data_IF_161846133417
#
_entry.id   IF_161846133417
#
_cell.length_a   1.000
_cell.length_b   1.000
_cell.length_c   1.000
_cell.angle_alpha   90.00
_cell.angle_beta   90.00
_cell.angle_gamma   90.00
#
_symmetry.space_group_name_H-M   'P 1'
#
loop_
_entity.id
_entity.type
_entity.pdbx_description
1 polymer ?
2 polymer ?
3 polymer ?
4 polymer ?
5 non-polymer ?
6 non-polymer ?
7 non-polymer ?
8 non-polymer ?
9 non-polymer ?
10 non-polymer ?
11 non-polymer ?
12 water ?
#
loop_
_entity_poly.entity_id
_entity_poly.type
_entity_poly.pdbx_seq_one_letter_code
_entity_poly.pdbx_strand_id
2 'polydeoxyribonucleotide' '(DC)(DG)(DG)(DC)(DA)(DT)(DA)(DC)(DG)' ?
3 'polydeoxyribonucleotide' '(DC)(DG)(DT)(DA)(DT)' ?
4 'polydeoxyribonucleotide' '(DG)(DC)(DC)(DG)' ?
#
# COMPACT_ATOMS: atom_id res chain seq x y z
N UNK A 11 17.94 -17.54 -12.89
CA UNK A 11 17.00 -18.24 -12.01
C UNK A 11 16.00 -17.26 -11.38
N UNK A 12 16.52 -16.17 -10.83
CA UNK A 12 15.70 -15.16 -10.17
C UNK A 12 15.70 -13.89 -11.01
N UNK A 13 14.59 -13.52 -11.64
CA UNK A 13 14.56 -12.29 -12.44
C UNK A 13 14.71 -11.05 -11.57
N UNK A 14 15.10 -9.95 -12.22
CA UNK A 14 15.51 -8.76 -11.48
C UNK A 14 14.33 -7.93 -11.00
N UNK A 15 13.21 -7.98 -11.70
CA UNK A 15 12.02 -7.18 -11.38
C UNK A 15 11.00 -8.02 -10.63
N UNK A 16 10.40 -7.45 -9.58
CA UNK A 16 9.44 -8.20 -8.78
C UNK A 16 8.21 -8.61 -9.58
N UNK A 17 7.88 -7.89 -10.64
CA UNK A 17 6.70 -8.25 -11.43
C UNK A 17 6.96 -9.46 -12.33
N UNK A 18 8.19 -9.97 -12.35
CA UNK A 18 8.57 -11.10 -13.17
C UNK A 18 8.55 -12.42 -12.41
N UNK A 19 8.15 -12.40 -11.15
CA UNK A 19 8.22 -13.59 -10.33
C UNK A 19 7.03 -13.61 -9.37
N UNK A 20 6.48 -14.79 -9.08
CA UNK A 20 5.43 -14.85 -8.05
C UNK A 20 5.99 -14.56 -6.68
N UNK A 21 5.26 -13.78 -5.92
CA UNK A 21 5.61 -13.51 -4.52
C UNK A 21 4.39 -13.79 -3.66
N UNK A 22 4.39 -14.88 -2.90
CA UNK A 22 3.22 -15.21 -2.08
C UNK A 22 3.20 -14.36 -0.81
N UNK A 23 2.04 -14.36 -0.16
CA UNK A 23 1.88 -13.58 1.06
C UNK A 23 2.76 -14.12 2.18
N UNK A 24 2.80 -15.43 2.34
CA UNK A 24 3.64 -16.08 3.34
C UNK A 24 4.73 -16.87 2.62
N UNK A 25 5.89 -16.96 3.25
CA UNK A 25 7.07 -17.46 2.54
C UNK A 25 8.04 -18.07 3.56
N UNK A 26 9.29 -18.25 3.13
CA UNK A 26 10.26 -19.08 3.85
C UNK A 26 11.47 -18.29 4.37
N UNK A 27 11.39 -16.97 4.37
CA UNK A 27 12.50 -16.13 4.80
C UNK A 27 11.98 -14.92 5.53
N UNK A 28 10.98 -15.14 6.39
CA UNK A 28 10.25 -14.03 7.00
C UNK A 28 11.17 -13.13 7.82
N UNK A 29 12.01 -13.74 8.67
CA UNK A 29 12.87 -12.94 9.52
C UNK A 29 13.89 -12.12 8.74
N UNK A 30 14.48 -12.71 7.70
CA UNK A 30 15.45 -11.99 6.89
C UNK A 30 14.79 -10.81 6.18
N UNK A 31 13.61 -11.02 5.59
CA UNK A 31 12.95 -9.93 4.88
C UNK A 31 12.53 -8.82 5.84
N UNK A 32 12.06 -9.18 7.03
CA UNK A 32 11.65 -8.15 7.99
C UNK A 32 12.84 -7.28 8.39
N UNK A 33 14.02 -7.87 8.55
CA UNK A 33 15.21 -7.09 8.92
C UNK A 33 15.56 -6.10 7.82
N UNK A 34 15.58 -6.55 6.57
CA UNK A 34 15.91 -5.66 5.47
C UNK A 34 14.87 -4.57 5.33
N UNK A 35 13.61 -4.88 5.62
CA UNK A 35 12.58 -3.87 5.52
C UNK A 35 12.69 -2.83 6.64
N UNK A 36 13.28 -3.18 7.79
CA UNK A 36 13.59 -2.15 8.78
C UNK A 36 14.57 -1.14 8.18
N UNK A 37 15.62 -1.64 7.54
CA UNK A 37 16.61 -0.74 6.95
C UNK A 37 16.00 0.08 5.82
N UNK A 38 15.08 -0.51 5.06
CA UNK A 38 14.40 0.25 4.01
C UNK A 38 13.60 1.39 4.60
N UNK A 39 12.82 1.08 5.64
CA UNK A 39 12.00 2.10 6.29
C UNK A 39 12.87 3.22 6.83
N UNK A 40 13.97 2.87 7.50
CA UNK A 40 14.87 3.89 8.04
C UNK A 40 15.46 4.75 6.94
N UNK A 41 15.87 4.15 5.84
CA UNK A 41 16.34 4.95 4.70
C UNK A 41 15.28 5.96 4.28
N UNK A 42 14.03 5.53 4.23
CA UNK A 42 12.96 6.45 3.86
C UNK A 42 12.84 7.61 4.83
N UNK A 43 12.97 7.33 6.13
CA UNK A 43 12.92 8.38 7.13
C UNK A 43 14.06 9.39 6.97
N UNK A 44 15.14 9.02 6.28
CA UNK A 44 16.24 9.93 6.02
C UNK A 44 16.22 10.49 4.61
N UNK A 45 15.14 10.28 3.87
CA UNK A 45 15.03 10.80 2.52
C UNK A 45 15.83 10.08 1.46
N UNK A 46 16.33 8.87 1.75
CA UNK A 46 17.13 8.12 0.77
C UNK A 46 16.22 7.10 0.09
N UNK A 47 15.50 7.58 -0.93
CA UNK A 47 14.58 6.70 -1.66
C UNK A 47 15.33 5.61 -2.42
N UNK A 48 16.55 5.88 -2.88
CA UNK A 48 17.31 4.86 -3.58
C UNK A 48 17.66 3.69 -2.70
N UNK A 49 18.17 3.97 -1.49
CA UNK A 49 18.49 2.90 -0.56
C UNK A 49 17.23 2.19 -0.07
N UNK A 50 16.14 2.94 0.15
CA UNK A 50 14.87 2.31 0.48
C UNK A 50 14.50 1.29 -0.57
N UNK A 51 14.63 1.66 -1.84
CA UNK A 51 14.22 0.78 -2.92
C UNK A 51 15.07 -0.49 -2.96
N UNK A 52 16.39 -0.34 -2.81
CA UNK A 52 17.25 -1.52 -2.88
C UNK A 52 16.92 -2.49 -1.74
N UNK A 53 16.79 -1.97 -0.52
CA UNK A 53 16.46 -2.85 0.61
C UNK A 53 15.08 -3.48 0.43
N UNK A 54 14.09 -2.70 -0.03
CA UNK A 54 12.79 -3.28 -0.36
C UNK A 54 12.92 -4.40 -1.38
N UNK A 55 13.67 -4.15 -2.46
CA UNK A 55 13.79 -5.17 -3.51
C UNK A 55 14.51 -6.40 -2.99
N UNK A 56 15.59 -6.21 -2.22
CA UNK A 56 16.30 -7.35 -1.67
C UNK A 56 15.39 -8.15 -0.75
N UNK A 57 14.63 -7.47 0.10
CA UNK A 57 13.64 -8.15 0.92
C UNK A 57 12.70 -8.98 0.08
N UNK A 58 12.17 -8.38 -1.01
CA UNK A 58 11.18 -9.06 -1.83
C UNK A 58 11.76 -10.29 -2.51
N UNK A 59 13.03 -10.21 -2.93
CA UNK A 59 13.70 -11.36 -3.53
C UNK A 59 13.59 -12.57 -2.61
N UNK A 60 13.90 -12.36 -1.33
CA UNK A 60 13.82 -13.44 -0.36
C UNK A 60 12.40 -13.96 -0.21
N UNK A 61 11.41 -13.07 -0.26
CA UNK A 61 10.01 -13.53 -0.20
C UNK A 61 9.69 -14.49 -1.34
N UNK A 62 10.38 -14.37 -2.46
CA UNK A 62 10.06 -15.15 -3.66
C UNK A 62 10.85 -16.45 -3.75
N UNK A 63 11.76 -16.70 -2.82
CA UNK A 63 12.55 -17.92 -2.85
C UNK A 63 11.70 -19.13 -2.45
N UNK A 64 12.03 -20.32 -2.95
CA UNK A 64 11.20 -21.49 -2.65
C UNK A 64 11.54 -22.18 -1.34
N UNK A 65 12.54 -21.72 -0.60
CA UNK A 65 12.95 -22.37 0.65
C UNK A 65 13.77 -21.38 1.46
N UNK A 66 14.06 -21.69 2.72
CA UNK A 66 14.83 -20.76 3.55
C UNK A 66 16.27 -20.63 3.08
N UNK A 67 16.79 -19.41 3.19
CA UNK A 67 18.23 -19.19 3.05
C UNK A 67 18.90 -19.62 4.35
N UNK A 68 19.84 -20.58 4.26
CA UNK A 68 20.56 -21.06 5.43
C UNK A 68 22.05 -20.73 5.39
N UNK A 69 22.60 -20.47 4.22
CA UNK A 69 24.03 -20.18 4.09
C UNK A 69 24.22 -19.00 3.16
N UNK A 70 25.29 -18.25 3.43
CA UNK A 70 25.54 -17.03 2.66
C UNK A 70 25.72 -17.32 1.19
N UNK A 71 26.30 -18.46 0.84
CA UNK A 71 26.52 -18.78 -0.57
C UNK A 71 25.21 -18.81 -1.35
N UNK A 72 24.08 -19.02 -0.69
CA UNK A 72 22.82 -19.08 -1.42
C UNK A 72 22.38 -17.71 -1.94
N UNK A 73 23.04 -16.63 -1.53
CA UNK A 73 22.75 -15.30 -2.05
C UNK A 73 23.46 -15.02 -3.36
N UNK A 74 24.50 -15.78 -3.70
CA UNK A 74 25.26 -15.53 -4.91
C UNK A 74 24.36 -15.59 -6.13
N UNK A 75 24.44 -14.55 -6.97
CA UNK A 75 23.62 -14.49 -8.16
C UNK A 75 22.22 -13.95 -7.95
N UNK A 76 21.81 -13.70 -6.70
CA UNK A 76 20.48 -13.14 -6.49
C UNK A 76 20.50 -11.64 -6.77
N UNK A 77 19.58 -11.12 -7.56
CA UNK A 77 19.58 -9.68 -7.82
C UNK A 77 19.31 -8.88 -6.56
N UNK A 78 19.95 -7.71 -6.49
CA UNK A 78 19.78 -6.71 -5.44
C UNK A 78 20.46 -7.07 -4.13
N UNK A 79 21.29 -8.12 -4.11
CA UNK A 79 22.12 -8.43 -2.95
C UNK A 79 23.57 -8.08 -3.26
N UNK A 80 24.03 -6.99 -2.65
CA UNK A 80 25.43 -6.61 -2.71
C UNK A 80 26.08 -6.72 -1.35
N UNK A 81 27.13 -5.92 -1.12
CA UNK A 81 27.87 -6.03 0.13
C UNK A 81 26.98 -5.78 1.34
N UNK A 82 26.10 -4.77 1.27
CA UNK A 82 25.39 -4.35 2.46
C UNK A 82 24.31 -5.34 2.85
N UNK A 83 23.39 -5.64 1.93
CA UNK A 83 22.32 -6.59 2.23
C UNK A 83 22.86 -7.97 2.54
N UNK A 84 23.95 -8.38 1.88
CA UNK A 84 24.53 -9.69 2.16
C UNK A 84 25.08 -9.75 3.59
N UNK A 85 25.68 -8.64 4.06
CA UNK A 85 26.23 -8.61 5.40
C UNK A 85 25.12 -8.64 6.45
N UNK A 86 24.00 -7.96 6.18
CA UNK A 86 22.84 -8.07 7.06
C UNK A 86 22.42 -9.53 7.21
N UNK A 87 22.26 -10.23 6.09
CA UNK A 87 21.83 -11.62 6.12
C UNK A 87 22.88 -12.47 6.82
N UNK A 88 24.16 -12.23 6.52
CA UNK A 88 25.23 -13.01 7.13
C UNK A 88 25.16 -12.93 8.65
N UNK A 89 24.97 -11.72 9.19
CA UNK A 89 24.93 -11.55 10.63
C UNK A 89 23.70 -12.23 11.22
N UNK A 90 22.56 -12.19 10.53
CA UNK A 90 21.37 -12.86 11.04
C UNK A 90 21.56 -14.37 11.04
N UNK A 91 22.22 -14.90 10.00
CA UNK A 91 22.45 -16.35 9.92
C UNK A 91 23.41 -16.84 10.98
N UNK A 92 24.41 -16.03 11.33
CA UNK A 92 25.43 -16.42 12.28
C UNK A 92 25.04 -16.14 13.72
N UNK A 93 24.39 -15.01 14.00
CA UNK A 93 24.12 -14.57 15.36
C UNK A 93 22.64 -14.41 15.67
N UNK A 94 21.75 -14.62 14.71
CA UNK A 94 20.34 -14.41 14.93
C UNK A 94 19.91 -12.96 15.03
N UNK A 95 20.84 -12.02 14.90
CA UNK A 95 20.54 -10.61 15.03
C UNK A 95 21.58 -9.84 14.22
N UNK A 96 21.17 -8.69 13.69
CA UNK A 96 22.03 -7.80 12.91
C UNK A 96 22.21 -6.52 13.70
N UNK A 97 23.45 -6.19 14.03
CA UNK A 97 23.69 -5.07 14.93
C UNK A 97 23.13 -3.78 14.37
N UNK A 98 23.31 -3.56 13.07
CA UNK A 98 22.78 -2.34 12.45
C UNK A 98 21.27 -2.26 12.58
N UNK A 99 20.59 -3.37 12.30
CA UNK A 99 19.13 -3.39 12.41
C UNK A 99 18.70 -3.07 13.83
N UNK A 100 19.36 -3.69 14.82
CA UNK A 100 18.95 -3.45 16.20
C UNK A 100 19.23 -2.03 16.61
N UNK A 101 20.34 -1.44 16.14
CA UNK A 101 20.63 -0.07 16.47
C UNK A 101 19.56 0.87 15.91
N UNK A 102 19.09 0.59 14.69
CA UNK A 102 17.99 1.36 14.13
C UNK A 102 16.74 1.20 14.99
N UNK A 103 16.38 -0.06 15.29
CA UNK A 103 15.16 -0.33 16.03
C UNK A 103 15.03 0.53 17.28
N UNK A 104 16.12 0.61 18.05
CA UNK A 104 16.07 1.29 19.34
C UNK A 104 16.45 2.76 19.27
N UNK A 105 16.78 3.28 18.09
CA UNK A 105 17.13 4.70 17.97
C UNK A 105 15.90 5.57 18.19
N UNK A 106 16.11 6.69 18.85
CA UNK A 106 15.05 7.63 19.12
C UNK A 106 14.49 8.18 17.81
N UNK A 107 15.37 8.41 16.85
CA UNK A 107 14.97 8.94 15.55
C UNK A 107 14.01 7.98 14.84
N UNK A 108 14.38 6.71 14.75
CA UNK A 108 13.54 5.74 14.05
C UNK A 108 12.18 5.61 14.74
N UNK A 109 12.18 5.41 16.05
CA UNK A 109 10.93 5.18 16.76
C UNK A 109 9.98 6.37 16.63
N UNK A 110 10.54 7.58 16.64
CA UNK A 110 9.70 8.77 16.58
C UNK A 110 9.21 9.04 15.16
N UNK A 111 10.08 8.85 14.17
CA UNK A 111 9.64 9.00 12.78
C UNK A 111 8.59 7.97 12.43
N UNK A 112 8.74 6.74 12.95
CA UNK A 112 7.72 5.72 12.73
C UNK A 112 6.41 6.13 13.39
N UNK A 113 6.46 6.58 14.65
CA UNK A 113 5.27 7.01 15.35
C UNK A 113 4.57 8.14 14.62
N UNK A 114 5.33 9.15 14.18
CA UNK A 114 4.73 10.32 13.56
C UNK A 114 4.18 10.00 12.17
N UNK A 115 4.97 9.31 11.33
CA UNK A 115 4.52 9.04 9.97
C UNK A 115 3.32 8.10 9.92
N UNK A 116 3.12 7.28 10.95
CA UNK A 116 1.95 6.43 11.02
C UNK A 116 0.66 7.22 11.22
N UNK A 117 0.75 8.52 11.53
CA UNK A 117 -0.42 9.35 11.70
C UNK A 117 -0.99 9.68 10.32
N UNK A 118 -2.28 9.43 10.13
CA UNK A 118 -2.96 9.86 8.92
C UNK A 118 -2.88 11.39 8.82
N UNK A 119 -2.26 11.86 7.75
CA UNK A 119 -2.04 13.28 7.54
C UNK A 119 -0.62 13.74 7.77
N UNK A 120 0.25 12.85 8.22
CA UNK A 120 1.64 13.18 8.51
C UNK A 120 2.52 12.33 7.61
N UNK A 121 3.39 13.00 6.83
CA UNK A 121 4.36 12.34 6.01
C UNK A 121 5.76 12.50 6.59
N UNK A 122 6.74 11.97 5.85
CA UNK A 122 8.12 12.02 6.29
C UNK A 122 8.56 13.46 6.55
N UNK A 123 8.24 14.35 5.61
CA UNK A 123 8.70 15.74 5.73
C UNK A 123 8.12 16.41 6.95
N UNK A 124 6.84 16.16 7.26
CA UNK A 124 6.25 16.78 8.45
C UNK A 124 6.85 16.17 9.71
N UNK A 125 6.94 14.84 9.76
CA UNK A 125 7.51 14.17 10.92
C UNK A 125 8.93 14.63 11.17
N UNK A 126 9.73 14.77 10.11
CA UNK A 126 11.12 15.21 10.28
C UNK A 126 11.17 16.60 10.92
N UNK A 127 10.36 17.53 10.42
CA UNK A 127 10.34 18.88 10.98
C UNK A 127 9.93 18.86 12.45
N UNK A 128 8.90 18.09 12.78
CA UNK A 128 8.48 17.95 14.17
C UNK A 128 9.61 17.36 15.03
N UNK A 129 10.31 16.37 14.48
CA UNK A 129 11.43 15.77 15.22
C UNK A 129 12.52 16.79 15.48
N UNK A 130 12.83 17.61 14.46
CA UNK A 130 13.86 18.63 14.61
C UNK A 130 13.42 19.72 15.60
N UNK A 131 12.11 19.93 15.75
CA UNK A 131 11.59 20.87 16.73
C UNK A 131 11.58 20.30 18.14
N UNK A 132 11.97 19.04 18.32
CA UNK A 132 12.02 18.44 19.64
C UNK A 132 10.80 17.65 20.03
N UNK A 133 9.80 17.56 19.17
CA UNK A 133 8.60 16.80 19.50
C UNK A 133 8.92 15.31 19.41
N UNK A 134 8.27 14.53 20.28
CA UNK A 134 8.60 13.10 20.39
C UNK A 134 7.39 12.20 20.58
N UNK A 135 6.28 12.68 21.15
CA UNK A 135 5.15 11.83 21.50
C UNK A 135 3.89 12.39 20.87
N UNK A 136 2.84 11.56 20.86
CA UNK A 136 1.55 12.02 20.35
C UNK A 136 0.99 13.13 21.24
N UNK A 137 1.21 13.03 22.55
CA UNK A 137 0.76 14.09 23.44
C UNK A 137 1.50 15.40 23.18
N UNK A 138 2.77 15.33 22.77
CA UNK A 138 3.45 16.55 22.35
C UNK A 138 2.67 17.23 21.23
N UNK A 139 2.06 16.45 20.34
CA UNK A 139 1.33 17.04 19.23
C UNK A 139 -0.04 17.55 19.68
N UNK A 140 -0.68 16.83 20.60
CA UNK A 140 -1.98 17.27 21.10
C UNK A 140 -1.89 18.57 21.88
N UNK A 141 -0.73 18.87 22.48
CA UNK A 141 -0.58 20.09 23.26
C UNK A 141 -0.66 21.35 22.40
N UNK A 142 -0.21 21.27 21.14
CA UNK A 142 -0.14 22.42 20.24
C UNK A 142 -1.01 22.14 19.00
N UNK A 143 -2.33 22.00 19.18
CA UNK A 143 -3.18 21.61 18.05
C UNK A 143 -3.35 22.71 17.01
N UNK A 144 -2.99 23.95 17.32
CA UNK A 144 -3.13 25.03 16.35
C UNK A 144 -2.19 24.84 15.16
N UNK A 145 -1.16 24.01 15.31
CA UNK A 145 -0.22 23.74 14.23
C UNK A 145 -0.62 22.54 13.37
N UNK A 146 -1.77 21.93 13.63
CA UNK A 146 -2.20 20.74 12.93
C UNK A 146 -3.24 21.06 11.87
N UNK A 147 -3.21 20.31 10.77
CA UNK A 147 -4.25 20.39 9.79
C UNK A 147 -5.49 19.65 10.29
N UNK A 148 -6.63 19.91 9.64
CA UNK A 148 -7.84 19.14 9.97
C UNK A 148 -7.61 17.66 9.75
N UNK A 149 -6.88 17.31 8.69
CA UNK A 149 -6.59 15.91 8.41
C UNK A 149 -5.75 15.31 9.53
N UNK A 150 -4.73 16.05 10.00
CA UNK A 150 -3.88 15.55 11.08
C UNK A 150 -4.64 15.48 12.39
N UNK A 151 -5.52 16.46 12.66
CA UNK A 151 -6.34 16.38 13.86
C UNK A 151 -7.19 15.13 13.86
N UNK A 152 -7.77 14.79 12.70
CA UNK A 152 -8.53 13.55 12.58
C UNK A 152 -7.65 12.34 12.80
N UNK A 153 -6.48 12.32 12.15
CA UNK A 153 -5.59 11.19 12.30
C UNK A 153 -5.11 11.01 13.73
N UNK A 154 -4.89 12.13 14.42
CA UNK A 154 -4.44 12.04 15.82
C UNK A 154 -5.58 11.59 16.73
N UNK A 155 -6.78 12.17 16.57
CA UNK A 155 -7.92 11.76 17.39
C UNK A 155 -8.20 10.26 17.24
N UNK A 156 -8.13 9.75 16.01
CA UNK A 156 -8.49 8.36 15.75
C UNK A 156 -7.29 7.43 15.74
N UNK A 157 -6.11 7.92 16.15
CA UNK A 157 -4.89 7.15 15.96
C UNK A 157 -4.97 5.77 16.60
N UNK A 158 -5.54 5.67 17.80
CA UNK A 158 -5.57 4.38 18.48
C UNK A 158 -6.36 3.36 17.69
N UNK A 159 -7.59 3.70 17.30
CA UNK A 159 -8.39 2.79 16.48
C UNK A 159 -7.68 2.47 15.17
N UNK A 160 -7.08 3.48 14.54
CA UNK A 160 -6.45 3.25 13.25
C UNK A 160 -5.19 2.39 13.36
N UNK A 161 -4.65 2.23 14.56
CA UNK A 161 -3.51 1.35 14.78
C UNK A 161 -3.94 -0.08 15.04
N UNK A 162 -5.26 -0.35 15.17
CA UNK A 162 -5.81 -1.68 15.40
C UNK A 162 -6.04 -2.38 14.06
N UNK A 163 -5.54 -3.59 13.83
CA UNK A 163 -5.72 -4.22 12.52
C UNK A 163 -7.18 -4.37 12.14
N UNK A 164 -7.47 -4.09 10.88
CA UNK A 164 -8.76 -4.40 10.30
C UNK A 164 -8.79 -5.88 9.95
N UNK A 165 -9.88 -6.57 10.30
CA UNK A 165 -10.04 -7.98 10.03
C UNK A 165 -10.91 -8.20 8.80
N UNK A 166 -10.74 -9.36 8.18
CA UNK A 166 -11.50 -9.74 7.00
C UNK A 166 -12.98 -9.68 7.30
N UNK A 167 -13.33 -10.00 8.55
CA UNK A 167 -14.71 -9.92 8.99
C UNK A 167 -15.23 -8.48 8.91
N UNK A 168 -14.39 -7.51 9.28
CA UNK A 168 -14.79 -6.12 9.15
C UNK A 168 -15.04 -5.74 7.70
N UNK A 169 -14.29 -6.33 6.78
CA UNK A 169 -14.33 -5.90 5.39
C UNK A 169 -15.69 -6.20 4.77
N UNK A 170 -16.22 -7.40 5.02
CA UNK A 170 -17.51 -7.78 4.44
C UNK A 170 -18.61 -6.83 4.87
N UNK A 171 -18.65 -6.46 6.16
CA UNK A 171 -19.67 -5.53 6.63
C UNK A 171 -19.53 -4.18 5.95
N UNK A 172 -18.29 -3.66 5.86
CA UNK A 172 -18.08 -2.37 5.19
C UNK A 172 -18.48 -2.43 3.72
N UNK A 173 -18.18 -3.53 3.03
CA UNK A 173 -18.52 -3.62 1.62
C UNK A 173 -20.03 -3.53 1.42
N UNK A 174 -20.80 -4.27 2.24
CA UNK A 174 -22.26 -4.18 2.12
C UNK A 174 -22.73 -2.74 2.27
N UNK A 175 -22.16 -2.02 3.24
CA UNK A 175 -22.55 -0.64 3.49
C UNK A 175 -22.24 0.24 2.29
N UNK A 176 -21.04 0.09 1.72
CA UNK A 176 -20.63 0.91 0.59
C UNK A 176 -21.51 0.60 -0.62
N UNK A 177 -21.83 -0.67 -0.85
CA UNK A 177 -22.67 -1.03 -1.98
C UNK A 177 -24.06 -0.43 -1.86
N UNK A 178 -24.61 -0.37 -0.65
CA UNK A 178 -25.92 0.24 -0.47
C UNK A 178 -25.90 1.70 -0.91
N UNK A 179 -24.88 2.44 -0.48
CA UNK A 179 -24.81 3.85 -0.85
C UNK A 179 -24.50 4.00 -2.33
N UNK A 180 -23.66 3.12 -2.88
CA UNK A 180 -23.33 3.17 -4.30
C UNK A 180 -24.56 2.88 -5.15
N UNK A 181 -25.36 1.88 -4.74
CA UNK A 181 -26.55 1.55 -5.50
C UNK A 181 -27.58 2.66 -5.53
N UNK A 182 -27.63 3.48 -4.48
CA UNK A 182 -28.54 4.62 -4.48
C UNK A 182 -27.95 5.77 -5.31
N UNK A 183 -26.64 5.94 -5.25
CA UNK A 183 -26.01 7.03 -6.00
C UNK A 183 -26.11 6.78 -7.50
N UNK A 184 -26.00 5.52 -7.91
CA UNK A 184 -26.02 5.17 -9.32
C UNK A 184 -26.37 3.70 -9.48
N UNK A 185 -27.64 3.38 -9.72
CA UNK A 185 -28.02 1.98 -9.95
C UNK A 185 -27.16 1.34 -11.02
N UNK A 186 -26.73 0.10 -10.75
CA UNK A 186 -25.88 -0.63 -11.65
C UNK A 186 -24.40 -0.49 -11.37
N UNK A 187 -24.00 0.47 -10.55
CA UNK A 187 -22.61 0.64 -10.22
C UNK A 187 -22.13 -0.50 -9.33
N UNK A 188 -20.86 -0.88 -9.48
CA UNK A 188 -20.30 -2.02 -8.79
C UNK A 188 -19.19 -1.58 -7.84
N UNK A 189 -18.94 -2.42 -6.85
CA UNK A 189 -17.91 -2.19 -5.86
C UNK A 189 -16.99 -3.41 -5.86
N UNK A 190 -15.70 -3.18 -6.01
CA UNK A 190 -14.71 -4.25 -5.99
C UNK A 190 -13.73 -4.01 -4.86
N UNK A 191 -13.49 -5.05 -4.06
CA UNK A 191 -12.49 -4.98 -3.01
C UNK A 191 -11.11 -5.07 -3.64
N UNK A 192 -10.23 -4.13 -3.28
CA UNK A 192 -8.88 -4.12 -3.83
C UNK A 192 -7.86 -4.14 -2.70
N UNK A 193 -6.69 -3.55 -2.93
CA UNK A 193 -5.67 -3.48 -1.88
C UNK A 193 -5.24 -4.85 -1.34
N UNK A 194 -4.73 -4.79 -0.10
CA UNK A 194 -4.12 -5.97 0.49
C UNK A 194 -5.08 -7.12 0.66
N UNK A 195 -6.35 -6.83 0.96
CA UNK A 195 -7.28 -7.92 1.13
C UNK A 195 -7.51 -8.69 -0.16
N UNK A 196 -7.47 -8.02 -1.32
CA UNK A 196 -7.61 -8.76 -2.57
C UNK A 196 -6.40 -9.67 -2.80
N UNK A 197 -5.24 -9.30 -2.27
CA UNK A 197 -4.05 -10.14 -2.37
C UNK A 197 -4.08 -11.30 -1.37
N UNK A 198 -5.13 -11.41 -0.54
CA UNK A 198 -5.28 -12.52 0.36
C UNK A 198 -4.94 -12.25 1.80
N UNK A 199 -4.56 -11.02 2.15
CA UNK A 199 -4.26 -10.71 3.53
C UNK A 199 -5.48 -10.96 4.41
N UNK A 200 -5.23 -11.42 5.63
CA UNK A 200 -6.32 -11.62 6.57
C UNK A 200 -6.54 -10.41 7.47
N UNK A 201 -5.57 -9.51 7.54
CA UNK A 201 -5.69 -8.27 8.28
C UNK A 201 -5.12 -7.14 7.43
N UNK A 202 -5.40 -5.92 7.83
CA UNK A 202 -4.89 -4.78 7.09
C UNK A 202 -5.01 -3.51 7.91
N UNK A 203 -4.41 -2.44 7.38
CA UNK A 203 -4.48 -1.13 8.01
C UNK A 203 -5.58 -0.26 7.44
N UNK A 204 -6.23 -0.69 6.36
CA UNK A 204 -7.35 0.04 5.79
C UNK A 204 -8.06 -0.90 4.82
N UNK A 205 -9.16 -0.42 4.25
CA UNK A 205 -9.91 -1.15 3.24
C UNK A 205 -9.99 -0.29 2.00
N UNK A 206 -9.72 -0.89 0.84
CA UNK A 206 -9.70 -0.20 -0.44
C UNK A 206 -10.78 -0.75 -1.35
N UNK A 207 -11.59 0.14 -1.91
CA UNK A 207 -12.67 -0.24 -2.82
C UNK A 207 -12.53 0.51 -4.13
N UNK A 208 -12.83 -0.18 -5.22
CA UNK A 208 -12.85 0.39 -6.56
C UNK A 208 -14.26 0.32 -7.10
N UNK A 209 -14.78 1.45 -7.59
CA UNK A 209 -16.17 1.59 -8.01
C UNK A 209 -16.19 1.93 -9.50
N UNK A 210 -17.07 1.29 -10.25
CA UNK A 210 -17.22 1.61 -11.66
C UNK A 210 -18.67 1.36 -12.06
N UNK A 211 -18.96 1.52 -13.34
CA UNK A 211 -20.28 1.28 -13.87
C UNK A 211 -20.10 0.72 -15.27
N UNK A 212 -20.90 -0.29 -15.68
CA UNK A 212 -20.67 -0.93 -16.98
C UNK A 212 -20.88 -0.03 -18.18
N UNK A 213 -21.51 1.12 -18.04
CA UNK A 213 -21.78 2.03 -19.15
C UNK A 213 -20.81 3.20 -19.06
N UNK A 214 -19.83 3.21 -19.96
CA UNK A 214 -18.81 4.27 -19.98
C UNK A 214 -19.45 5.64 -19.87
N UNK A 215 -18.96 6.44 -18.92
CA UNK A 215 -19.41 7.79 -18.70
C UNK A 215 -20.42 7.93 -17.59
N UNK A 216 -21.16 6.87 -17.28
CA UNK A 216 -22.16 6.98 -16.22
C UNK A 216 -21.53 7.20 -14.86
N UNK A 217 -20.25 6.86 -14.70
CA UNK A 217 -19.58 7.01 -13.42
C UNK A 217 -19.16 8.44 -13.13
N UNK A 218 -19.24 9.33 -14.12
CA UNK A 218 -18.91 10.73 -13.89
C UNK A 218 -19.78 11.30 -12.77
N UNK A 219 -19.15 12.09 -11.89
CA UNK A 219 -19.83 12.69 -10.76
C UNK A 219 -20.23 11.75 -9.65
N UNK A 220 -19.79 10.49 -9.69
CA UNK A 220 -20.33 9.49 -8.79
C UNK A 220 -19.83 9.64 -7.36
N UNK A 221 -18.55 9.91 -7.17
CA UNK A 221 -18.01 9.85 -5.81
C UNK A 221 -18.64 10.87 -4.89
N UNK A 222 -18.87 12.12 -5.28
CA UNK A 222 -19.58 13.04 -4.37
C UNK A 222 -20.93 12.52 -3.93
N UNK A 223 -21.66 11.87 -4.84
CA UNK A 223 -22.99 11.34 -4.51
C UNK A 223 -22.88 10.20 -3.52
N UNK A 224 -21.85 9.36 -3.67
CA UNK A 224 -21.62 8.29 -2.72
C UNK A 224 -21.30 8.86 -1.35
N UNK A 225 -20.38 9.82 -1.31
CA UNK A 225 -19.93 10.35 -0.02
C UNK A 225 -21.08 11.04 0.70
N UNK A 226 -21.89 11.82 -0.02
CA UNK A 226 -23.01 12.50 0.61
C UNK A 226 -23.95 11.49 1.27
N UNK A 227 -24.15 10.34 0.63
CA UNK A 227 -25.07 9.35 1.18
C UNK A 227 -24.46 8.61 2.36
N UNK A 228 -23.17 8.30 2.29
CA UNK A 228 -22.52 7.73 3.45
C UNK A 228 -22.54 8.70 4.62
N UNK A 229 -22.26 9.97 4.37
CA UNK A 229 -22.27 10.96 5.43
C UNK A 229 -23.67 11.12 6.02
N UNK A 230 -24.71 11.04 5.18
CA UNK A 230 -26.07 11.13 5.69
C UNK A 230 -26.43 9.95 6.58
N UNK A 231 -25.88 8.77 6.30
CA UNK A 231 -26.08 7.62 7.18
C UNK A 231 -25.25 7.68 8.46
N UNK A 232 -24.50 8.75 8.68
CA UNK A 232 -23.70 8.89 9.88
C UNK A 232 -22.48 7.99 9.97
N UNK A 233 -21.99 7.49 8.83
CA UNK A 233 -20.90 6.51 8.81
C UNK A 233 -19.52 7.13 8.59
N UNK A 234 -19.45 8.42 8.28
CA UNK A 234 -18.21 9.07 7.94
C UNK A 234 -17.76 9.88 9.14
N UNK A 235 -16.65 9.48 9.73
CA UNK A 235 -16.03 10.28 10.80
C UNK A 235 -15.14 11.38 10.23
N UNK A 236 -14.59 11.17 9.03
CA UNK A 236 -13.74 12.15 8.38
C UNK A 236 -13.67 11.87 6.89
N UNK A 237 -13.73 12.92 6.09
CA UNK A 237 -13.34 12.86 4.68
C UNK A 237 -13.06 14.27 4.20
N UNK A 238 -12.39 14.36 3.06
CA UNK A 238 -12.02 15.65 2.48
C UNK A 238 -13.25 16.41 1.99
N UNK A 258 -15.65 18.05 -7.51
CA UNK A 258 -15.42 16.82 -8.26
C UNK A 258 -14.15 16.13 -7.79
N UNK A 259 -14.17 14.80 -7.77
CA UNK A 259 -13.01 14.03 -7.34
C UNK A 259 -13.26 12.57 -7.66
N UNK A 260 -12.19 11.78 -7.67
CA UNK A 260 -12.27 10.36 -7.96
C UNK A 260 -11.59 9.46 -6.92
N UNK A 261 -10.89 10.02 -5.93
CA UNK A 261 -10.34 9.25 -4.82
C UNK A 261 -10.76 9.92 -3.53
N UNK A 262 -11.23 9.15 -2.56
CA UNK A 262 -11.64 9.66 -1.27
C UNK A 262 -10.98 8.85 -0.18
N UNK A 263 -10.22 9.52 0.69
CA UNK A 263 -9.54 8.88 1.81
C UNK A 263 -10.33 9.25 3.06
N UNK A 264 -11.10 8.29 3.56
CA UNK A 264 -12.07 8.50 4.62
C UNK A 264 -11.66 7.79 5.90
N UNK A 265 -12.39 8.12 6.96
CA UNK A 265 -12.41 7.34 8.19
C UNK A 265 -13.87 6.97 8.43
N UNK A 266 -14.15 5.67 8.44
CA UNK A 266 -15.50 5.16 8.62
C UNK A 266 -15.74 4.75 10.06
N UNK A 267 -16.99 4.92 10.48
CA UNK A 267 -17.44 4.43 11.76
C UNK A 267 -17.93 3.01 11.54
N UNK A 268 -17.20 2.03 12.05
CA UNK A 268 -17.54 0.63 11.85
C UNK A 268 -18.16 0.06 13.11
N UNK A 269 -19.41 -0.42 13.06
CA UNK A 269 -20.01 -1.04 14.25
C UNK A 269 -19.17 -2.17 14.82
N UNK A 270 -19.12 -2.22 16.15
CA UNK A 270 -18.42 -3.22 16.94
C UNK A 270 -19.36 -3.73 18.01
N UNK A 271 -19.06 -4.89 18.61
CA UNK A 271 -19.93 -5.40 19.69
C UNK A 271 -20.23 -4.36 20.76
N UNK A 272 -21.45 -3.83 20.76
CA UNK A 272 -21.84 -2.84 21.75
C UNK A 272 -21.18 -1.48 21.57
N UNK A 273 -20.55 -1.23 20.42
CA UNK A 273 -19.87 0.04 20.20
C UNK A 273 -19.44 0.14 18.74
N UNK A 274 -18.29 0.72 18.46
CA UNK A 274 -17.80 0.88 17.10
C UNK A 274 -16.33 1.25 17.14
N UNK A 275 -15.69 1.25 15.97
CA UNK A 275 -14.32 1.69 15.87
C UNK A 275 -14.12 2.42 14.54
N UNK A 276 -13.18 3.35 14.54
CA UNK A 276 -12.81 4.07 13.34
C UNK A 276 -11.95 3.17 12.46
N UNK A 277 -12.20 3.21 11.14
CA UNK A 277 -11.45 2.42 10.17
C UNK A 277 -11.19 3.27 8.94
N UNK A 278 -9.96 3.21 8.44
CA UNK A 278 -9.60 3.91 7.22
C UNK A 278 -10.14 3.14 6.01
N UNK A 279 -10.84 3.85 5.13
CA UNK A 279 -11.43 3.30 3.91
C UNK A 279 -11.08 4.23 2.77
N UNK A 280 -10.58 3.66 1.67
CA UNK A 280 -10.33 4.42 0.46
C UNK A 280 -11.36 4.02 -0.59
N UNK A 281 -11.99 5.02 -1.19
CA UNK A 281 -12.94 4.81 -2.26
C UNK A 281 -12.40 5.46 -3.52
N UNK A 282 -12.38 4.71 -4.62
CA UNK A 282 -11.88 5.22 -5.90
C UNK A 282 -12.84 4.82 -6.99
N UNK A 283 -13.07 5.75 -7.92
CA UNK A 283 -13.97 5.56 -9.05
C UNK A 283 -13.12 5.56 -10.31
N UNK A 284 -13.44 4.66 -11.22
CA UNK A 284 -12.81 4.67 -12.53
C UNK A 284 -13.87 4.35 -13.58
N UNK A 285 -13.77 4.91 -14.78
CA UNK A 285 -14.61 4.45 -15.87
C UNK A 285 -14.26 3.02 -16.26
N UNK A 286 -15.24 2.30 -16.80
CA UNK A 286 -15.03 0.87 -17.05
C UNK A 286 -13.89 0.65 -18.04
N UNK A 287 -13.66 1.60 -18.95
CA UNK A 287 -12.53 1.48 -19.87
C UNK A 287 -11.21 1.43 -19.13
N UNK A 288 -11.10 2.11 -17.99
CA UNK A 288 -9.87 2.15 -17.22
C UNK A 288 -9.84 1.14 -16.09
N UNK A 289 -10.95 0.43 -15.85
CA UNK A 289 -11.07 -0.42 -14.67
C UNK A 289 -9.94 -1.42 -14.54
N UNK A 290 -9.53 -2.14 -15.58
CA UNK A 290 -8.40 -3.09 -15.41
C UNK A 290 -7.13 -2.42 -14.91
N UNK A 291 -6.84 -1.22 -15.41
CA UNK A 291 -5.64 -0.53 -14.96
C UNK A 291 -5.78 -0.06 -13.52
N UNK A 292 -6.98 0.36 -13.13
CA UNK A 292 -7.18 0.85 -11.77
C UNK A 292 -7.19 -0.31 -10.80
N UNK A 293 -7.84 -1.41 -11.18
CA UNK A 293 -7.78 -2.63 -10.37
C UNK A 293 -6.34 -3.08 -10.18
N UNK A 294 -5.56 -3.12 -11.26
CA UNK A 294 -4.18 -3.55 -11.16
C UNK A 294 -3.40 -2.64 -10.21
N UNK A 295 -3.52 -1.33 -10.43
CA UNK A 295 -2.79 -0.39 -9.58
C UNK A 295 -3.20 -0.47 -8.12
N UNK A 296 -4.51 -0.47 -7.87
CA UNK A 296 -5.00 -0.44 -6.49
C UNK A 296 -4.90 -1.78 -5.78
N UNK A 297 -4.58 -2.86 -6.49
CA UNK A 297 -4.39 -4.15 -5.84
C UNK A 297 -2.96 -4.35 -5.35
N UNK A 298 -2.00 -3.61 -5.88
CA UNK A 298 -0.65 -3.61 -5.30
C UNK A 298 0.09 -4.92 -5.54
N UNK A 299 1.07 -5.22 -4.69
CA UNK A 299 1.55 -4.37 -3.60
C UNK A 299 2.15 -3.08 -4.13
N UNK A 300 2.48 -2.15 -3.22
CA UNK A 300 3.14 -0.93 -3.63
C UNK A 300 4.44 -1.24 -4.39
N UNK A 301 5.28 -2.10 -3.83
CA UNK A 301 6.51 -2.45 -4.53
C UNK A 301 6.22 -3.12 -5.86
N UNK A 302 5.25 -4.03 -5.89
CA UNK A 302 4.90 -4.68 -7.15
C UNK A 302 4.56 -3.64 -8.22
N UNK A 303 3.77 -2.62 -7.88
CA UNK A 303 3.32 -1.66 -8.89
C UNK A 303 4.47 -0.76 -9.35
N UNK A 304 5.33 -0.32 -8.43
CA UNK A 304 6.52 0.43 -8.82
C UNK A 304 7.40 -0.39 -9.76
N UNK A 305 7.63 -1.65 -9.43
CA UNK A 305 8.46 -2.51 -10.28
C UNK A 305 7.79 -2.75 -11.63
N UNK A 306 6.47 -2.93 -11.63
CA UNK A 306 5.75 -3.13 -12.87
C UNK A 306 5.85 -1.92 -13.77
N UNK A 307 5.66 -0.72 -13.19
CA UNK A 307 5.77 0.50 -13.98
C UNK A 307 7.20 0.75 -14.43
N UNK A 308 8.18 0.46 -13.57
CA UNK A 308 9.58 0.55 -13.97
C UNK A 308 9.88 -0.40 -15.12
N UNK A 309 9.41 -1.64 -15.01
CA UNK A 309 9.62 -2.62 -16.07
C UNK A 309 8.99 -2.17 -17.37
N UNK A 310 7.75 -1.71 -17.30
CA UNK A 310 7.04 -1.25 -18.48
C UNK A 310 7.85 -0.19 -19.21
N UNK A 311 8.28 0.84 -18.47
CA UNK A 311 8.98 1.95 -19.10
C UNK A 311 10.37 1.53 -19.57
N UNK A 312 11.17 0.92 -18.68
CA UNK A 312 12.58 0.69 -19.00
C UNK A 312 12.78 -0.48 -19.95
N UNK A 313 11.98 -1.54 -19.81
CA UNK A 313 12.18 -2.73 -20.64
C UNK A 313 11.31 -2.76 -21.88
N UNK A 314 10.11 -2.17 -21.82
CA UNK A 314 9.18 -2.24 -22.93
C UNK A 314 8.92 -0.90 -23.59
N UNK A 315 9.42 0.20 -23.01
CA UNK A 315 9.18 1.51 -23.58
C UNK A 315 7.75 1.98 -23.51
N UNK A 316 6.94 1.43 -22.59
CA UNK A 316 5.55 1.80 -22.42
C UNK A 316 5.34 2.44 -21.06
N UNK A 317 4.40 3.39 -20.99
CA UNK A 317 4.18 4.18 -19.78
C UNK A 317 2.89 3.73 -19.12
N UNK A 318 3.01 3.18 -17.91
CA UNK A 318 1.90 2.56 -17.20
C UNK A 318 1.47 3.41 -16.03
N UNK A 319 0.16 3.56 -15.84
CA UNK A 319 -0.37 4.10 -14.59
C UNK A 319 -1.72 3.44 -14.33
N UNK A 320 -2.44 3.97 -13.35
CA UNK A 320 -3.73 3.39 -12.97
C UNK A 320 -4.85 3.81 -13.89
N UNK A 321 -4.55 4.63 -14.91
CA UNK A 321 -5.50 5.00 -15.95
C UNK A 321 -5.31 4.23 -17.26
N UNK A 322 -4.11 3.74 -17.54
CA UNK A 322 -3.87 3.17 -18.85
C UNK A 322 -2.41 2.86 -19.08
N UNK A 323 -2.14 2.44 -20.31
CA UNK A 323 -0.81 2.04 -20.76
C UNK A 323 -0.58 2.68 -22.12
N UNK A 324 0.44 3.53 -22.20
CA UNK A 324 0.62 4.44 -23.32
C UNK A 324 1.87 4.06 -24.10
N UNK A 325 1.73 3.95 -25.42
CA UNK A 325 2.86 3.79 -26.30
C UNK A 325 3.30 5.19 -26.74
N UNK A 326 4.45 5.69 -26.31
CA UNK A 326 4.85 7.06 -26.68
C UNK A 326 5.36 7.18 -28.10
N UNK A 327 5.67 6.07 -28.77
CA UNK A 327 6.08 6.12 -30.17
C UNK A 327 4.86 6.26 -31.07
N UNK A 328 3.90 5.34 -30.96
CA UNK A 328 2.66 5.44 -31.72
C UNK A 328 1.69 6.46 -31.14
N UNK A 329 1.94 6.97 -29.93
CA UNK A 329 1.02 7.92 -29.28
C UNK A 329 -0.38 7.32 -29.17
N UNK A 330 -0.45 6.10 -28.66
CA UNK A 330 -1.71 5.38 -28.52
C UNK A 330 -1.78 4.71 -27.16
N UNK A 331 -3.00 4.55 -26.66
CA UNK A 331 -3.28 3.84 -25.42
C UNK A 331 -3.74 2.42 -25.72
N UNK A 332 -3.24 1.47 -24.94
CA UNK A 332 -3.66 0.09 -25.07
C UNK A 332 -5.04 -0.07 -24.45
N UNK A 333 -5.93 -0.74 -25.17
CA UNK A 333 -7.22 -1.09 -24.61
C UNK A 333 -7.03 -2.39 -23.84
N UNK A 334 -7.53 -2.44 -22.63
CA UNK A 334 -7.47 -3.65 -21.82
C UNK A 334 -8.87 -3.94 -21.32
N UNK A 335 -9.27 -5.20 -21.42
CA UNK A 335 -10.53 -5.67 -20.84
C UNK A 335 -10.33 -6.42 -19.54
N UNK A 336 -9.08 -6.69 -19.14
CA UNK A 336 -8.78 -7.49 -17.98
C UNK A 336 -7.35 -7.23 -17.55
N UNK A 337 -7.04 -7.59 -16.29
CA UNK A 337 -5.64 -7.60 -15.88
C UNK A 337 -4.83 -8.54 -16.75
N UNK A 338 -5.41 -9.68 -17.13
CA UNK A 338 -4.70 -10.60 -18.01
C UNK A 338 -4.23 -9.90 -19.28
N UNK A 339 -5.08 -9.06 -19.87
CA UNK A 339 -4.69 -8.27 -21.05
C UNK A 339 -3.43 -7.46 -20.78
N UNK A 340 -3.34 -6.84 -19.61
CA UNK A 340 -2.24 -5.93 -19.33
C UNK A 340 -0.93 -6.71 -19.22
N UNK A 341 -0.93 -7.81 -18.47
CA UNK A 341 0.27 -8.62 -18.38
C UNK A 341 0.72 -9.08 -19.77
N UNK A 342 -0.23 -9.47 -20.61
CA UNK A 342 0.12 -9.89 -21.97
C UNK A 342 0.73 -8.74 -22.77
N UNK A 343 0.11 -7.57 -22.71
CA UNK A 343 0.66 -6.38 -23.38
C UNK A 343 2.13 -6.20 -23.04
N UNK A 344 2.48 -6.41 -21.77
CA UNK A 344 3.83 -6.16 -21.27
C UNK A 344 4.74 -7.38 -21.39
N UNK A 345 4.29 -8.47 -22.00
CA UNK A 345 5.14 -9.64 -22.15
C UNK A 345 5.50 -10.34 -20.86
N UNK A 346 4.62 -10.25 -19.85
CA UNK A 346 4.82 -10.89 -18.56
C UNK A 346 3.85 -12.04 -18.39
N UNK A 347 4.31 -13.12 -17.74
CA UNK A 347 3.38 -14.16 -17.33
C UNK A 347 2.40 -13.60 -16.31
N UNK A 348 1.14 -13.99 -16.44
CA UNK A 348 0.11 -13.48 -15.53
C UNK A 348 0.40 -13.91 -14.10
N UNK A 349 0.16 -12.99 -13.17
CA UNK A 349 0.28 -13.28 -11.74
C UNK A 349 -1.05 -12.94 -11.09
N UNK A 350 -1.71 -13.88 -10.41
CA UNK A 350 -2.92 -13.52 -9.69
C UNK A 350 -2.58 -12.60 -8.53
N UNK A 351 -3.58 -11.90 -7.98
CA UNK A 351 -3.30 -10.97 -6.87
C UNK A 351 -2.52 -11.59 -5.71
N UNK A 352 -2.82 -12.85 -5.38
CA UNK A 352 -2.15 -13.49 -4.26
C UNK A 352 -0.67 -13.75 -4.52
N UNK A 353 -0.19 -13.59 -5.75
CA UNK A 353 1.22 -13.71 -6.05
C UNK A 353 1.87 -12.37 -6.35
N UNK A 354 1.21 -11.26 -6.00
CA UNK A 354 1.75 -9.92 -6.17
C UNK A 354 2.20 -9.32 -4.85
N UNK A 355 2.49 -10.15 -3.86
CA UNK A 355 2.84 -9.68 -2.53
C UNK A 355 4.33 -9.35 -2.41
N UNK A 356 4.82 -8.60 -3.39
CA UNK A 356 6.21 -8.18 -3.42
C UNK A 356 6.49 -7.26 -2.24
X LIG E 1 -2.66 0.83 0.66
X LIG E 1 -4.07 0.57 1.13
X LIG E 1 -2.09 2.03 1.38
X LIG E 1 -1.73 -0.44 0.98
X LIG E 1 -2.21 -1.95 0.71
X LIG E 1 -3.68 -1.96 0.36
X LIG E 1 -1.41 -2.51 -0.44
X LIG E 1 -1.96 -2.80 2.06
X LIG E 1 -2.37 -2.20 3.50
X LIG E 1 -3.38 -1.09 3.33
X LIG E 1 -2.97 -3.31 4.34
X LIG E 1 -1.15 -1.64 4.20
X LIG E 1 -2.65 1.12 -0.92
X LIG E 1 -3.50 0.39 -1.81
X LIG E 1 -2.78 0.03 -3.09
X LIG E 1 -2.39 1.24 -3.81
X LIG E 1 -1.47 -0.72 -2.91
X LIG E 1 -1.74 -2.09 -2.70
X LIG E 1 -0.79 -0.47 -4.26
X LIG E 1 -1.20 0.98 -4.54
X LIG E 1 -0.18 1.97 -4.10
X LIG E 1 0.63 2.57 -5.05
X LIG E 1 0.54 2.32 -6.24
X LIG E 1 1.53 3.46 -4.54
X LIG E 1 1.71 3.81 -3.21
X LIG E 1 2.55 4.62 -2.85
X LIG E 1 0.83 3.15 -2.28
X LIG E 1 0.93 3.45 -0.81
X LIG E 1 -0.06 2.28 -2.76
X LIG F 1 -3.14 -3.40 4.58
X LIG F 1 -2.36 -2.47 3.69
X LIG F 1 -1.17 -1.93 4.46
X LIG F 1 -3.20 -1.27 3.32
X LIG F 1 -1.90 -3.29 2.38
X LIG F 1 -2.13 -2.51 1.00
X LIG F 1 -3.61 -2.39 0.81
X LIG F 1 -1.39 -3.07 -0.19
X LIG F 1 -1.59 -1.11 1.24
X LIG G 1 -5.78 2.42 1.22
X LIG H 1 -4.91 -0.93 1.80
X LIG I 1 -8.74 10.48 -13.44
X LIG J 1 30.17 -12.73 13.06
X LIG K 1 1.06 9.31 7.64
X LIG L 1 9.29 -1.78 1.41
X LIG M 1 16.82 -20.62 -1.02
X LIG M 1 15.90 -21.11 -1.97
X LIG M 1 18.01 -21.57 -0.86
X LIG M 1 18.75 -21.61 -2.05
X LIG N 1 -1.42 6.22 -11.09
X LIG N 1 -2.53 6.80 -11.74
X LIG N 1 -1.79 5.88 -9.65
X LIG N 1 -0.81 5.03 -9.11
X LIG O 1 -16.09 -5.38 -13.14
X LIG O 1 -15.51 -6.58 -12.74
X LIG O 1 -17.39 -5.18 -12.38
X LIG O 1 -17.79 -3.85 -12.51
X LIG P 1 -0.93 -11.11 8.58
X LIG P 1 -1.74 -10.82 6.97
X LIG P 1 -2.56 -9.61 7.06
X LIG P 1 -0.72 -10.66 5.94
X LIG P 1 -2.59 -11.97 6.68
X LIG Q 1 25.42 8.14 -8.58
X LIG R 1 -0.84 0.87 2.00
X LIG S 1 -2.88 2.98 -7.45
X LIG S 1 -1.75 2.93 -8.27
X LIG S 1 -2.71 4.09 -6.42
X LIG S 1 -2.72 5.32 -7.11
#
# INVERSE_FOLDING_TARGET
GSAAAPLSPAWMPAYACQRPTPLTHHNTGLSEALEILAEAAGFEGSEGRLLTFCRAASVLKALPSPVTTLSQLQGLPHFGEHSSRVVQELLEHGVCEEVERVRRSERYQTMKLFTQIFGVGVKTADRWYREGLRTLDDLREQPQKLTQQQKAGLQHHQDLSTPVLRSDVDALQQVVEEAVGQALPGATVTLTGGFRRGKLQGHDVDFLITHPKEGQEAGLLPRVMCRLQDQGLILYHQHQHSCCESPTRLAQQSHMDAFERSFCIFRLPQPGSWKAVRVDLVVAPVSQFPFALLGWTGSKLFQRELRRFSRKEKGLWLNSHGLFDPEQKTFFQAASEEDIFRHLGLEYLPPEQRNA
TTP PA O1A O2A O3A PB O1B O2B O3B PG O1G O2G O3G O5' C5' C4' O4' C3' O3' C2' C1' N1 C2 O2 N3 C4 O4 C5 C5M C6
PPV O11 P1 O21 O31 OPP P2 O12 O22 O32
MN MN
MN MN
MN MN
MN MN
NA NA
DTT S1
EDO C1 O1 C2 O2
EDO C1 O1 C2 O2
EDO C1 O1 C2 O2
EPE C10 S O1S O2S O3S
MN MN
MN MN
EDO C1 O1 C2 O2
#
